data_IF_257652320420
#
_entry.id   IF_257652320420
#
_cell.length_a   1.000
_cell.length_b   1.000
_cell.length_c   1.000
_cell.angle_alpha   90.00
_cell.angle_beta   90.00
_cell.angle_gamma   90.00
#
_symmetry.space_group_name_H-M   'P 1'
#
loop_
_entity.id
_entity.type
_entity.pdbx_description
1 polymer ?
#
# COMPACT_ATOMS: atom_id res chain seq x y z
N UNK A 1 3.86 -5.63 -5.24
CA UNK A 1 3.17 -6.54 -5.85
C UNK A 1 1.78 -6.35 -6.61
N UNK A 2 0.79 -5.66 -6.15
CA UNK A 2 -0.08 -5.00 -7.40
C UNK A 2 -0.77 -5.62 -8.68
N UNK A 3 -0.36 -6.69 -8.78
CA UNK A 3 -0.55 -7.01 -9.81
C UNK A 3 -1.83 -7.50 -10.47
N UNK A 4 -2.10 -7.49 -11.59
CA UNK A 4 -3.54 -8.02 -11.99
C UNK A 4 -4.10 -9.17 -11.81
N UNK A 5 -3.20 -10.20 -12.45
CA UNK A 5 -2.97 -11.82 -11.83
C UNK A 5 -3.32 -12.04 -10.47
N UNK A 6 -2.72 -11.36 -9.32
CA UNK A 6 -2.49 -11.88 -8.21
C UNK A 6 -3.79 -11.01 -7.41
N UNK A 7 -4.25 -10.18 -8.15
CA UNK A 7 -5.48 -9.20 -7.08
C UNK A 7 -6.47 -10.04 -7.19
N UNK A 8 -6.44 -10.89 -9.08
CA UNK A 8 -7.82 -11.98 -8.81
C UNK A 8 -7.61 -13.27 -7.65
N UNK A 9 -6.91 -13.23 -7.12
CA UNK A 9 -6.43 -14.64 -5.90
C UNK A 9 -7.15 -13.60 -4.92
N UNK A 10 -7.03 -12.38 -4.64
CA UNK A 10 -8.03 -11.83 -3.34
C UNK A 10 -9.55 -12.39 -3.04
N UNK A 11 -9.37 -12.73 -1.74
CA UNK A 11 -10.58 -13.54 -0.96
C UNK A 11 -11.03 -13.01 0.33
N UNK A 12 -9.93 -12.16 0.74
CA UNK A 12 -10.19 -11.44 2.24
C UNK A 12 -10.96 -9.92 1.87
N UNK A 13 -11.34 -9.48 1.00
CA UNK A 13 -11.62 -8.34 0.38
C UNK A 13 -12.72 -8.49 -0.56
N UNK A 14 -13.84 -7.84 -1.01
CA UNK A 14 -14.58 -7.79 -2.25
C UNK A 14 -13.70 -6.86 -2.83
N UNK A 15 -13.89 -7.10 -4.76
CA UNK A 15 -12.81 -6.70 -5.38
C UNK A 15 -13.23 -5.61 -5.34
N UNK A 16 -14.21 -4.64 -5.68
CA UNK A 16 -13.89 -3.13 -5.51
C UNK A 16 -13.25 -2.43 -4.55
N UNK A 17 -13.80 -3.03 -3.35
CA UNK A 17 -13.33 -2.04 -1.86
C UNK A 17 -11.71 -2.44 -1.45
N UNK A 18 -10.93 -3.93 -2.30
CA UNK A 18 -9.96 -3.76 -1.92
C UNK A 18 -9.23 -3.26 -3.65
N UNK A 19 -9.37 -2.47 -4.50
CA UNK A 19 -8.93 -2.15 -5.31
C UNK A 19 -8.80 -0.17 -5.13
N UNK A 20 -10.26 -0.16 -4.45
CA UNK A 20 -10.33 1.17 -3.56
C UNK A 20 -9.41 1.76 -2.94
N UNK A 21 -9.57 0.62 -1.92
CA UNK A 21 -7.70 1.06 -0.71
C UNK A 21 -6.21 1.03 -1.04
N UNK A 22 -6.31 0.35 -2.40
CA UNK A 22 -4.76 0.16 -3.21
C UNK A 22 -4.84 1.39 -3.79
N UNK A 23 -5.62 1.78 -4.48
CA UNK A 23 -5.95 3.40 -5.13
C UNK A 23 -5.79 4.41 -4.16
N UNK A 24 -6.64 4.01 -3.17
CA UNK A 24 -6.73 5.36 -1.84
C UNK A 24 -5.10 5.56 -1.06
N UNK A 25 -4.89 4.64 -1.20
CA UNK A 25 -3.42 4.41 -0.57
C UNK A 25 -2.08 4.71 -1.02
N UNK A 26 -2.27 4.93 -2.27
CA UNK A 26 -1.31 5.65 -3.82
C UNK A 26 -1.95 6.88 -4.02
N UNK A 27 -3.31 7.35 -3.76
CA UNK A 27 -3.57 8.71 -3.93
C UNK A 27 -3.30 9.45 -2.55
N UNK A 28 -3.11 8.86 -1.93
CA UNK A 28 -2.11 9.50 -0.57
C UNK A 28 -1.03 9.69 -0.18
N UNK A 29 -0.44 8.71 -1.21
CA UNK A 29 1.44 8.99 -1.39
C UNK A 29 1.55 10.17 -2.08
N UNK A 30 0.12 10.37 -3.25
CA UNK A 30 0.51 11.16 -4.14
C UNK A 30 0.51 12.63 -3.33
N UNK A 31 -0.85 12.47 -2.83
CA UNK A 31 -0.64 13.50 -2.29
C UNK A 31 0.01 14.08 -1.13
N UNK A 32 0.46 13.27 -0.07
CA UNK A 32 1.80 13.49 0.45
C UNK A 32 3.55 13.52 0.38
N UNK A 33 3.36 13.58 -1.27
CA UNK A 33 4.81 13.35 -2.09
C UNK A 33 5.99 12.70 -1.44
N UNK A 34 5.33 11.41 -0.80
CA UNK A 34 5.91 10.26 -0.50
C UNK A 34 6.99 9.81 -1.82
N UNK A 35 8.30 9.77 -1.55
CA UNK A 35 9.31 8.57 -2.34
C UNK A 35 8.31 7.51 -2.63
N UNK A 36 8.27 7.30 -3.63
CA UNK A 36 7.39 6.55 -4.43
C UNK A 36 8.25 5.05 -5.19
N UNK A 37 7.98 3.80 -4.39
CA UNK A 37 8.87 2.38 -5.46
C UNK A 37 7.60 1.54 -5.56
N UNK A 38 7.83 1.30 -6.90
CA UNK A 38 6.46 0.30 -7.65
C UNK A 38 7.20 -1.52 -7.71
N UNK A 39 6.81 -2.26 -7.63
CA UNK A 39 7.68 -3.68 -8.18
C UNK A 39 6.66 -4.64 -8.28
N UNK A 40 6.90 -5.64 -9.06
CA UNK A 40 6.43 -6.80 -9.16
C UNK A 40 7.07 -8.44 -9.69
N UNK A 41 6.58 -8.74 -9.64
CA UNK A 41 7.34 -10.32 -9.98
C UNK A 41 6.77 -11.26 -10.59
N UNK A 42 7.58 -11.70 -11.44
CA UNK A 42 7.44 -12.32 -13.00
C UNK A 42 6.24 -11.89 -13.60
N UNK A 43 6.11 -10.53 -14.02
CA UNK A 43 4.84 -10.01 -15.00
C UNK A 43 4.45 -11.15 -16.21
N UNK A 44 5.70 -11.94 -16.81
CA UNK A 44 5.23 -12.44 -17.95
C UNK A 44 4.44 -14.02 -17.44
N UNK A 45 4.64 -14.14 -16.31
CA UNK A 45 3.41 -15.09 -15.60
C UNK A 45 2.66 -14.83 -15.56
N UNK A 46 1.57 -16.00 -14.51
CA UNK A 46 0.41 -16.09 -13.82
C UNK A 46 0.48 -14.54 -13.18
N UNK A 47 1.13 -14.12 -12.73
CA UNK A 47 1.00 -13.19 -11.44
C UNK A 47 0.21 -11.70 -12.69
N UNK A 48 0.78 -11.77 -13.67
CA UNK A 48 0.54 -10.41 -14.42
C UNK A 48 1.18 -9.16 -14.64
N UNK A 49 0.97 -8.10 -15.04
CA UNK A 49 1.47 -7.02 -14.73
C UNK A 49 0.65 -5.99 -13.97
N UNK A 50 1.49 -5.02 -13.00
CA UNK A 50 0.75 -4.35 -12.18
C UNK A 50 -0.18 -3.54 -12.48
N UNK A 51 -0.61 -3.01 -11.75
CA UNK A 51 -2.17 -2.57 -11.66
C UNK A 51 -2.48 -1.17 -12.30
N UNK A 52 -2.95 -0.92 -14.01
CA UNK A 52 -2.42 0.08 -14.47
C UNK A 52 -2.67 1.40 -14.23
N UNK A 53 -3.76 1.54 -12.97
CA UNK A 53 -3.41 2.83 -12.47
C UNK A 53 -3.23 3.34 -11.72
N UNK A 54 -1.92 2.72 -10.73
CA UNK A 54 -0.39 2.87 -10.11
C UNK A 54 0.61 2.95 -10.72
N UNK A 55 0.75 2.66 -11.98
CA UNK A 55 1.83 3.07 -13.03
C UNK A 55 1.29 4.51 -13.73
N UNK A 56 -0.01 4.70 -13.42
CA UNK A 56 -0.46 6.32 -14.17
C UNK A 56 -0.40 7.37 -13.56
N UNK A 57 -0.49 7.16 -11.82
CA UNK A 57 -0.44 7.84 -11.07
C UNK A 57 1.34 8.05 -10.91
N UNK A 58 2.21 7.32 -10.81
CA UNK A 58 3.48 7.20 -10.55
C UNK A 58 4.50 6.94 -11.92
N UNK A 59 4.36 7.85 -12.80
CA UNK A 59 5.06 7.62 -14.20
C UNK A 59 6.39 7.52 -13.92
N UNK A 60 7.21 8.35 -12.88
CA UNK A 60 8.58 8.35 -12.83
C UNK A 60 9.14 8.12 -12.04
N UNK A 61 8.22 6.94 -11.22
CA UNK A 61 8.58 6.12 -9.70
C UNK A 61 9.75 5.04 -10.41
N UNK A 62 10.92 5.06 -9.37
CA UNK A 62 11.16 3.94 -9.80
C UNK A 62 10.51 2.30 -10.06
N UNK A 63 10.62 1.65 -10.82
CA UNK A 63 9.83 0.41 -11.20
C UNK A 63 10.61 -0.29 -11.53
N UNK A 64 10.51 -1.69 -10.48
CA UNK A 64 11.36 -2.55 -10.43
C UNK A 64 10.60 -3.85 -10.86
N UNK A 65 11.00 -4.52 -11.94
CA UNK A 65 10.04 -5.70 -12.56
C UNK A 65 10.98 -6.84 -12.29
N UNK A 66 10.57 -7.55 -10.91
CA UNK A 66 11.67 -8.77 -11.35
C UNK A 66 11.46 -9.52 -11.36
N UNK A 67 12.75 -10.50 -12.36
CA UNK A 67 12.20 -11.69 -13.15
C UNK A 67 11.59 -12.95 -12.40
N UNK A 68 11.82 -13.09 -10.70
CA UNK A 68 11.02 -14.66 -10.02
C UNK A 68 11.59 -14.15 -8.76
N UNK A 69 12.21 -13.09 -8.18
CA UNK A 69 12.34 -13.36 -6.47
C UNK A 69 11.28 -13.00 -6.17
N UNK A 70 10.77 -13.99 -5.25
CA UNK A 70 9.29 -13.86 -4.54
C UNK A 70 9.55 -12.71 -3.52
N UNK A 71 10.57 -12.53 -2.55
CA UNK A 71 10.67 -11.26 -1.97
C UNK A 71 11.76 -10.84 -2.35
N UNK A 72 11.15 -9.06 -2.22
CA UNK A 72 11.80 -7.99 -2.76
C UNK A 72 12.69 -7.92 -2.47
N UNK A 73 13.36 -8.15 -1.52
CA UNK A 73 14.34 -7.94 -0.75
C UNK A 73 15.31 -8.46 -1.16
N UNK A 74 15.38 -9.79 -2.24
CA UNK A 74 16.32 -10.62 -2.49
C UNK A 74 16.71 -10.24 -3.84
N UNK A 75 16.01 -8.64 -4.10
CA UNK A 75 16.52 -8.00 -5.80
C UNK A 75 17.28 -7.12 -4.77
N UNK A 76 18.14 -6.88 -5.91
CA UNK A 76 19.62 -5.91 -5.60
C UNK A 76 18.82 -4.75 -6.02
N UNK A 77 18.17 -4.19 -6.89
CA UNK A 77 18.10 -2.85 -7.60
C UNK A 77 16.67 -2.51 -6.55
N UNK A 78 16.00 -3.17 -6.23
CA UNK A 78 15.10 -2.66 -5.20
C UNK A 78 14.77 -2.13 -4.10
N UNK A 79 15.89 -2.99 -3.37
CA UNK A 79 16.80 -2.83 -2.38
C UNK A 79 17.51 -1.27 -2.08
N UNK A 80 18.64 -1.25 -3.28
CA UNK A 80 18.69 0.00 -3.69
C UNK A 80 18.00 0.81 -4.21
N UNK A 81 16.81 1.12 -4.56
CA UNK A 81 16.11 2.13 -4.88
C UNK A 81 15.54 2.37 -3.32
N UNK A 82 15.17 1.54 -2.22
CA UNK A 82 14.51 1.91 -1.15
C UNK A 82 15.75 2.39 -0.31
N UNK A 83 16.67 2.40 -0.59
CA UNK A 83 18.06 2.79 0.43
C UNK A 83 18.60 4.14 -0.45
N UNK A 84 18.18 4.63 -1.59
CA UNK A 84 18.13 5.68 -2.44
C UNK A 84 17.32 6.86 -1.56
N UNK A 85 16.25 6.55 -1.23
CA UNK A 85 14.91 7.46 -0.79
C UNK A 85 15.59 8.02 0.84
N UNK A 86 16.88 7.56 1.27
CA UNK A 86 17.57 8.05 2.63
C UNK A 86 16.49 8.05 3.73
N UNK A 87 14.96 7.49 3.61
CA UNK A 87 13.84 7.46 4.77
C UNK A 87 14.42 5.34 5.92
N UNK A 88 13.91 5.86 7.15
CA UNK A 88 13.93 4.80 7.74
C UNK A 88 12.83 4.09 7.63
N UNK A 89 11.33 4.86 7.78
CA UNK A 89 10.03 4.58 7.81
C UNK A 89 9.55 4.10 6.67
N UNK A 90 9.27 3.00 6.75
CA UNK A 90 8.66 2.13 5.12
C UNK A 90 7.11 1.71 5.14
N UNK A 91 6.17 2.57 4.65
CA UNK A 91 5.15 2.03 4.15
C UNK A 91 4.91 0.91 3.10
N UNK A 92 4.07 -0.45 3.14
CA UNK A 92 4.20 -1.41 2.46
C UNK A 92 3.00 -1.97 2.61
N UNK A 93 2.43 -2.10 0.99
CA UNK A 93 1.32 -2.79 0.66
C UNK A 93 1.64 -4.03 -0.53
N UNK A 94 0.54 -4.97 -0.70
CA UNK A 94 0.73 -5.86 -1.98
C UNK A 94 0.11 -7.12 -1.94
N UNK A 95 0.00 -7.86 -2.46
CA UNK A 95 -0.36 -9.00 -2.62
C UNK A 95 0.75 -10.47 -2.86
N UNK A 96 0.80 -11.28 -2.07
CA UNK A 96 -0.42 -11.81 -1.49
C UNK A 96 -0.02 -11.31 0.25
N UNK A 97 -0.61 -10.90 0.85
CA UNK A 97 -0.11 -10.53 2.66
C UNK A 97 0.82 -11.63 3.01
N UNK A 98 0.88 -12.47 3.01
CA UNK A 98 2.01 -13.42 4.03
C UNK A 98 2.70 -13.88 3.17
N UNK A 99 3.31 -13.54 1.92
CA UNK A 99 4.00 -13.80 0.75
C UNK A 99 4.90 -12.32 0.80
N UNK A 100 4.20 -11.48 -0.42
CA UNK A 100 5.13 -10.57 -1.03
C UNK A 100 4.64 -9.36 -0.58
N UNK A 101 4.28 -8.97 0.71
CA UNK A 101 4.29 -8.11 1.83
C UNK A 101 5.15 -8.22 3.12
N UNK A 102 4.97 -9.79 3.67
CA UNK A 102 5.23 -10.05 4.92
C UNK A 102 7.09 -10.05 4.59
N UNK A 103 7.21 -10.91 3.55
CA UNK A 103 8.99 -11.31 3.42
C UNK A 103 9.68 -10.18 3.94
N UNK A 104 9.67 -8.82 1.98
CA UNK A 104 10.26 -8.02 2.47
C UNK A 104 9.99 -7.25 3.31
N UNK A 105 8.83 -6.83 4.37
CA UNK A 105 8.55 -6.48 5.82
C UNK A 105 9.58 -6.98 7.09
N UNK A 106 9.44 -7.56 6.82
CA UNK A 106 10.39 -8.69 7.65
C UNK A 106 12.19 -8.65 7.72
N UNK A 107 12.40 -8.42 6.38
CA UNK A 107 13.28 -8.29 5.65
C UNK A 107 13.88 -6.53 6.17
N UNK A 108 13.27 -5.56 5.90
CA UNK A 108 13.48 -4.25 6.24
C UNK A 108 13.79 -4.43 7.53
N UNK A 109 12.35 -5.10 8.39
CA UNK A 109 12.51 -4.56 10.45
C UNK A 109 14.14 -5.68 10.59
N UNK A 110 14.90 -6.53 9.52
CA UNK A 110 16.22 -7.15 10.37
C UNK A 110 17.06 -6.07 9.76
N UNK A 111 16.95 -5.14 8.38
CA UNK A 111 17.94 -4.38 8.46
C UNK A 111 17.96 -3.10 8.92
N UNK A 112 17.02 -2.49 10.55
CA UNK A 112 16.73 -1.49 11.42
C UNK A 112 15.72 -0.41 10.72
N UNK A 113 14.61 -0.90 9.66
CA UNK A 113 13.43 0.37 9.52
C UNK A 113 12.54 -0.35 10.45
N UNK A 114 11.52 1.14 9.96
CA UNK A 114 10.35 0.79 10.89
C UNK A 114 9.38 0.44 9.94
N UNK A 115 8.56 -0.66 10.15
CA UNK A 115 7.83 -1.06 8.92
C UNK A 115 6.41 -0.82 9.52
N UNK A 116 5.81 -0.23 8.76
CA UNK A 116 4.19 0.20 8.90
C UNK A 116 3.53 -0.77 7.08
N UNK A 117 2.70 -1.55 8.02
CA UNK A 117 1.90 -2.79 6.61
C UNK A 117 0.63 -1.91 6.94
N UNK A 118 0.28 -1.83 5.51
CA UNK A 118 -1.48 -1.67 5.09
C UNK A 118 -2.29 -2.56 4.72
N UNK A 119 -2.90 -2.97 5.69
CA UNK A 119 -3.40 -4.37 5.96
C UNK A 119 -5.01 -3.76 4.85
N UNK A 120 -5.31 -3.00 5.15
CA UNK A 120 -6.76 -2.56 4.03
C UNK A 120 -6.33 -2.74 2.56
N UNK A 121 -5.08 -1.97 2.54
CA UNK A 121 -4.27 -2.67 0.67
C UNK A 121 -3.78 -3.78 0.34
N UNK A 122 -3.21 -4.51 1.31
CA UNK A 122 -2.89 -5.81 1.06
C UNK A 122 -3.84 -6.87 1.49
N UNK A 123 -3.93 -7.94 0.24
CA UNK A 123 -4.87 -8.58 0.29
C UNK A 123 -4.46 -10.43 -0.08
N UNK A 124 -4.93 -11.23 0.20
CA UNK A 124 -4.80 -12.35 0.02
C UNK A 124 -5.85 -13.20 0.27
N UNK A 125 -5.84 -14.60 0.23
CA UNK A 125 -6.95 -15.96 -0.31
C UNK A 125 -8.03 -15.84 0.59
N UNK A 126 -7.87 -15.43 1.89
CA UNK A 126 -8.67 -15.75 3.04
C UNK A 126 -8.29 -15.20 4.10
N UNK A 127 -9.65 -14.80 5.26
CA UNK A 127 -8.97 -14.28 6.58
C UNK A 127 -8.49 -15.41 7.36
N UNK A 128 -7.75 -16.76 7.36
CA UNK A 128 -6.71 -17.01 8.49
C UNK A 128 -6.03 -16.90 7.86
N UNK A 129 -5.39 -16.86 6.65
CA UNK A 129 -4.17 -16.68 6.23
C UNK A 129 -4.13 -15.39 6.44
N UNK A 130 -4.56 -14.07 6.04
CA UNK A 130 -4.39 -12.89 6.44
C UNK A 130 -3.97 -12.73 7.93
N UNK A 131 -5.07 -13.27 9.19
CA UNK A 131 -4.37 -12.95 10.20
C UNK A 131 -3.24 -13.72 11.05
N UNK A 132 -2.88 -14.68 10.25
CA UNK A 132 -1.63 -15.72 10.32
C UNK A 132 -0.37 -14.65 9.84
N UNK A 133 -0.36 -13.89 8.21
CA UNK A 133 0.23 -12.88 7.98
C UNK A 133 0.74 -11.68 9.11
N UNK A 134 -0.25 -11.57 9.44
CA UNK A 134 -0.77 -10.14 10.59
C UNK A 134 0.36 -10.59 11.59
N UNK A 135 -0.08 -11.64 12.31
CA UNK A 135 0.28 -12.00 13.71
C UNK A 135 1.87 -12.18 13.62
N UNK A 136 2.25 -12.49 12.60
CA UNK A 136 3.62 -12.75 11.63
C UNK A 136 4.51 -11.75 12.27
N UNK A 137 4.34 -10.54 11.56
CA UNK A 137 4.47 -9.02 11.13
C UNK A 137 4.63 -8.69 12.67
N UNK A 138 3.53 -8.57 13.34
CA UNK A 138 3.39 -7.68 14.64
C UNK A 138 4.11 -8.36 15.48
N UNK A 139 4.58 -9.59 15.42
CA UNK A 139 5.61 -10.13 16.68
C UNK A 139 6.77 -9.93 15.78
N UNK A 140 7.29 -9.54 14.86
CA UNK A 140 8.45 -9.03 14.11
C UNK A 140 8.82 -7.62 14.61
N UNK A 141 7.91 -6.99 14.90
CA UNK A 141 7.68 -5.51 15.25
C UNK A 141 7.24 -4.52 13.52
N UNK A 142 6.42 -5.23 13.08
CA UNK A 142 5.63 -4.23 12.06
C UNK A 142 4.66 -3.76 12.51
N UNK A 143 4.30 -2.63 11.83
CA UNK A 143 2.82 -2.23 12.58
C UNK A 143 1.79 -1.95 11.48
N UNK A 144 0.59 -2.47 11.94
CA UNK A 144 -0.46 -2.78 10.93
C UNK A 144 -0.97 -1.46 10.93
N UNK A 145 -1.45 -1.03 9.72
CA UNK A 145 -2.86 0.46 9.92
C UNK A 145 -3.71 0.36 8.63
N UNK A 146 -4.26 1.07 8.38
CA UNK A 146 -4.92 1.11 7.64
C UNK A 146 -5.01 2.80 6.67
N UNK A 147 -4.62 2.37 5.00
CA UNK A 147 -4.56 3.69 4.50
C UNK A 147 -5.31 4.67 4.84
N UNK A 148 -6.43 4.89 5.33
CA UNK A 148 -7.20 6.23 6.39
C UNK A 148 -6.50 6.32 7.26
N UNK A 149 -5.69 5.52 7.69
CA UNK A 149 -4.79 6.01 9.23
C UNK A 149 -3.58 6.83 9.15
N UNK A 150 -3.06 6.02 8.00
CA UNK A 150 -1.93 6.50 6.98
C UNK A 150 -1.98 7.72 6.81
N UNK A 151 -2.92 7.95 6.34
CA UNK A 151 -3.18 9.63 5.78
C UNK A 151 -3.30 10.68 7.28
N UNK A 152 -3.97 10.44 8.01
CA UNK A 152 -4.55 11.04 9.26
C UNK A 152 -3.13 11.12 9.72
N UNK A 153 -2.23 10.17 9.86
CA UNK A 153 -0.98 10.21 10.86
C UNK A 153 -0.28 10.93 10.19
N UNK A 154 0.13 10.76 8.18
CA UNK A 154 0.65 11.99 7.88
C UNK A 154 0.24 13.56 8.10
N UNK A 155 -0.88 13.71 7.89
CA UNK A 155 -1.23 14.93 7.61
C UNK A 155 -1.70 15.68 9.20
N UNK A 156 -1.53 15.40 10.34
CA UNK A 156 -1.13 15.62 11.78
C UNK A 156 -2.19 16.21 11.94
N UNK A 157 -2.67 17.08 11.37
CA UNK A 157 -4.16 18.87 11.75
C UNK A 157 -4.72 18.95 10.44
N UNK A 158 -5.77 18.98 10.38
CA UNK A 158 -7.23 18.94 9.98
C UNK A 158 -6.70 20.68 8.88
N UNK A 159 -6.66 21.47 9.58
CA UNK A 159 -6.01 23.00 9.38
C UNK A 159 -4.76 22.81 8.56
N UNK A 160 -3.97 22.35 8.15
CA UNK A 160 -3.11 22.08 7.35
C UNK A 160 -3.42 22.16 6.20
N UNK A 161 -4.37 21.39 5.55
CA UNK A 161 -4.99 21.68 4.02
C UNK A 161 -6.75 20.67 4.26
N UNK A 162 -8.15 21.64 4.64
CA UNK A 162 -9.07 20.99 5.03
C UNK A 162 -9.69 20.92 3.87
N UNK A 163 -9.63 21.67 2.38
CA UNK A 163 -9.87 21.64 1.30
C UNK A 163 -9.05 20.31 0.64
N UNK A 164 -7.68 19.87 0.51
CA UNK A 164 -7.37 18.66 -0.22
C UNK A 164 -7.14 17.46 0.33
N UNK A 165 -7.13 17.34 1.70
CA UNK A 165 -7.86 16.26 2.87
C UNK A 165 -9.06 15.71 2.35
N UNK A 166 -10.29 16.65 2.96
CA UNK A 166 -11.31 15.92 2.50
C UNK A 166 -11.89 15.78 1.00
N UNK A 167 -11.20 16.40 0.20
CA UNK A 167 -10.96 15.83 -1.02
C UNK A 167 -10.59 14.20 -1.40
N UNK A 168 -9.27 14.01 -0.90
CA UNK A 168 -8.98 12.65 -0.65
C UNK A 168 -9.54 11.86 0.02
N UNK A 169 -10.42 12.19 0.75
CA UNK A 169 -11.32 10.77 1.74
C UNK A 169 -12.54 11.09 0.90
N UNK A 170 -13.21 11.91 0.12
CA UNK A 170 -14.50 12.01 -0.47
C UNK A 170 -14.25 11.19 -1.45
N UNK A 171 -13.23 11.31 -2.29
CA UNK A 171 -12.88 10.10 -3.28
C UNK A 171 -12.87 8.65 -3.00
N UNK A 172 -12.34 8.43 -2.00
CA UNK A 172 -12.59 6.85 -1.51
C UNK A 172 -13.73 6.18 -0.58
N UNK A 173 -13.79 7.12 0.02
CA UNK A 173 -14.71 7.48 1.46
C UNK A 173 -16.09 7.61 1.04
N UNK A 174 -17.47 6.85 0.26
CA UNK A 174 -18.64 7.40 0.05
C UNK A 174 -19.35 7.75 1.75
N UNK A 175 -18.92 7.45 2.90
CA UNK A 175 -19.17 7.76 3.87
C UNK A 175 -18.82 9.10 4.29
N UNK A 176 -17.49 9.60 4.37
CA UNK A 176 -16.92 10.62 4.25
C UNK A 176 -17.42 11.67 3.61
N UNK A 177 -17.34 11.23 2.29
CA UNK A 177 -18.39 12.16 0.79
C UNK A 177 -19.82 12.59 1.57
N UNK A 178 -20.45 12.09 2.31
CA UNK A 178 -21.62 12.44 3.05
C UNK A 178 -22.07 12.94 3.99
N UNK A 179 -20.72 12.59 4.91
CA UNK A 179 -20.40 13.62 6.00
C UNK A 179 -20.27 15.34 5.90
N UNK A 180 -19.24 15.42 4.43
CA UNK A 180 -18.89 17.10 4.18
C UNK A 180 -20.57 17.42 2.97
N UNK A 181 -20.73 16.70 2.97
CA UNK A 181 -22.46 16.95 2.16
C UNK A 181 -23.57 17.50 2.88
N UNK A 182 -23.18 17.08 4.10
CA UNK A 182 -24.02 17.25 5.11
C UNK A 182 -23.74 18.50 5.99
N UNK A 183 -22.68 18.54 5.96
CA UNK A 183 -22.16 19.77 6.52
C UNK A 183 -22.40 21.14 5.55
N UNK A 184 -21.77 20.70 4.36
CA UNK A 184 -22.10 21.40 3.27
C UNK A 184 -23.53 21.96 3.04
N UNK A 185 -24.65 21.91 3.86
CA UNK A 185 -25.93 21.86 3.40
C UNK A 185 -26.07 22.83 4.87
N UNK A 186 -25.12 23.05 5.57
CA UNK A 186 -25.83 24.12 6.97
C UNK A 186 -25.36 25.33 6.29
N UNK A 187 -24.69 25.33 5.82
CA UNK A 187 -24.06 26.56 5.10
C UNK A 187 -24.99 27.49 4.20
#
# INVERSE_FOLDING_TARGET
DHQSGLCNIVGDFSPDDFKNNVLALADAAKYFELPTILTTSFEDGPNGPLVPELKELFPDAPYIARPGQINAWDNEDFVNAVKATGKKQLIVAGVVTEVCVAFPALSALEEGYEVFVVADASGTFNQTTREAAWSRMEQAGAQLMTWFGVACELHRDWRNDVEGLGTLFSNHLPAYRNLITSYSAKS
#
